data_IF_049040195618
#
_entry.id   IF_049040195618
#
_cell.length_a   1.000
_cell.length_b   1.000
_cell.length_c   1.000
_cell.angle_alpha   90.00
_cell.angle_beta   90.00
_cell.angle_gamma   90.00
#
_symmetry.space_group_name_H-M   'P 1'
#
loop_
_entity.id
_entity.type
_entity.pdbx_description
1 polymer ?
#
# COMPACT_ATOMS: atom_id res chain seq x y z
N UNK A 1 -21.03 12.50 31.81
CA UNK A 1 -20.22 12.71 30.87
C UNK A 1 -19.71 11.79 29.99
N UNK A 2 -20.25 12.26 28.45
CA UNK A 2 -19.80 11.59 27.44
C UNK A 2 -18.21 11.79 26.78
N UNK A 3 -17.55 10.78 26.90
CA UNK A 3 -16.23 10.76 27.08
C UNK A 3 -15.51 10.63 25.53
N UNK A 4 -15.08 12.01 24.92
CA UNK A 4 -14.72 12.20 23.43
C UNK A 4 -13.30 11.14 22.97
N UNK A 5 -13.31 9.90 22.09
CA UNK A 5 -12.15 9.37 21.76
C UNK A 5 -10.94 10.52 21.72
N UNK A 6 -11.13 11.53 21.33
CA UNK A 6 -10.00 12.83 21.20
C UNK A 6 -9.03 12.97 22.36
N UNK A 7 -9.54 13.18 23.38
CA UNK A 7 -9.62 13.71 24.42
C UNK A 7 -8.44 12.57 25.28
N UNK A 8 -8.85 11.36 25.15
CA UNK A 8 -8.23 10.63 25.95
C UNK A 8 -6.86 10.65 25.36
N UNK A 9 -7.07 10.31 24.32
CA UNK A 9 -4.96 9.94 23.89
C UNK A 9 -4.13 11.13 23.77
N UNK A 10 -4.81 12.31 23.90
CA UNK A 10 -4.28 13.68 24.19
C UNK A 10 -3.42 13.71 25.82
N UNK A 11 -4.76 13.09 26.41
CA UNK A 11 -4.28 13.05 27.98
C UNK A 11 -3.65 12.31 28.22
N UNK A 12 -3.85 10.86 28.21
CA UNK A 12 -2.56 9.71 28.27
C UNK A 12 -1.36 10.04 27.47
N UNK A 13 -1.22 10.33 26.55
CA UNK A 13 0.46 10.85 25.65
C UNK A 13 0.94 12.55 26.60
N UNK A 14 -0.03 13.26 27.45
CA UNK A 14 0.73 14.24 28.24
C UNK A 14 1.17 14.21 29.71
N UNK A 15 0.09 12.69 29.97
CA UNK A 15 0.38 12.48 31.56
C UNK A 15 1.37 11.21 31.95
N UNK A 16 1.61 10.24 30.94
CA UNK A 16 2.30 9.31 31.27
C UNK A 16 4.01 9.81 30.71
N UNK A 17 5.00 8.60 31.19
CA UNK A 17 6.46 8.08 31.33
C UNK A 17 6.57 7.57 29.74
N UNK A 18 6.45 8.95 28.41
CA UNK A 18 6.57 8.10 27.38
C UNK A 18 7.76 7.20 27.10
N UNK A 19 8.63 7.71 27.60
CA UNK A 19 10.65 7.33 26.94
C UNK A 19 10.64 6.02 27.81
N UNK A 20 9.68 5.57 29.05
CA UNK A 20 9.93 4.35 29.73
C UNK A 20 8.93 3.18 29.01
N UNK A 21 7.30 3.87 28.48
CA UNK A 21 6.39 2.69 27.52
C UNK A 21 6.99 2.49 26.23
N UNK A 22 7.87 3.74 25.87
CA UNK A 22 8.40 3.22 24.08
C UNK A 22 9.02 2.17 24.68
N UNK A 23 10.42 2.30 25.51
CA UNK A 23 11.46 1.16 25.59
C UNK A 23 10.86 -0.20 25.60
N UNK A 24 9.61 0.03 26.47
CA UNK A 24 8.88 -1.25 26.67
C UNK A 24 8.17 -2.08 25.45
N UNK A 25 7.84 -1.23 24.44
CA UNK A 25 6.74 -1.50 23.20
C UNK A 25 8.41 -2.21 22.31
N UNK A 26 9.46 -1.28 22.38
CA UNK A 26 10.66 -1.74 21.70
C UNK A 26 11.03 -3.27 21.93
N UNK A 27 11.86 -3.56 22.91
CA UNK A 27 12.24 -4.39 24.34
C UNK A 27 12.07 -5.84 24.84
N UNK A 28 10.30 -5.61 24.48
CA UNK A 28 9.68 -6.93 25.22
C UNK A 28 9.00 -7.74 23.95
N UNK A 29 9.40 -8.06 22.96
CA UNK A 29 8.94 -9.43 22.43
C UNK A 29 9.12 -10.51 23.38
N UNK A 30 9.93 -10.27 24.03
CA UNK A 30 9.28 -11.90 24.58
C UNK A 30 7.56 -12.08 25.67
N UNK A 31 7.35 -13.19 25.05
CA UNK A 31 5.76 -13.80 25.62
C UNK A 31 5.88 -14.51 26.69
N UNK A 32 6.40 -13.49 28.14
CA UNK A 32 6.29 -13.84 29.45
C UNK A 32 5.28 -13.20 30.19
N UNK A 33 4.37 -12.41 30.35
CA UNK A 33 3.51 -11.74 31.42
C UNK A 33 2.39 -12.68 31.55
N UNK A 34 1.81 -12.26 32.62
CA UNK A 34 0.57 -13.32 33.45
C UNK A 34 -0.61 -12.98 32.28
N UNK A 35 -1.54 -13.63 31.76
CA UNK A 35 -2.34 -13.22 31.03
C UNK A 35 -3.51 -12.16 31.82
N UNK A 36 -3.46 -10.99 30.82
CA UNK A 36 -4.43 -9.56 31.28
C UNK A 36 -5.57 -10.13 30.99
N UNK A 37 -6.98 -10.28 31.51
CA UNK A 37 -7.86 -10.58 31.32
C UNK A 37 -8.74 -9.28 31.22
N UNK A 38 -8.98 -8.89 29.99
CA UNK A 38 -9.75 -7.86 29.51
C UNK A 38 -11.40 -8.17 29.32
N UNK A 39 -12.35 -7.29 29.80
CA UNK A 39 -13.54 -7.44 29.56
C UNK A 39 -14.31 -6.61 28.44
N UNK A 40 -14.21 -7.54 27.29
CA UNK A 40 -14.68 -5.91 26.25
C UNK A 40 -16.68 -6.17 26.32
N UNK A 41 -17.11 -5.11 26.07
CA UNK A 41 -18.62 -5.25 25.62
C UNK A 41 -19.13 -5.90 24.30
N UNK A 42 -20.76 -6.06 24.23
CA UNK A 42 -20.90 -7.43 23.79
C UNK A 42 -20.70 -6.64 22.35
N UNK A 43 -21.02 -6.06 22.00
CA UNK A 43 -20.59 -5.06 20.02
C UNK A 43 -19.23 -5.14 19.75
N UNK A 44 -18.39 -4.87 20.74
CA UNK A 44 -16.69 -5.28 20.56
C UNK A 44 -16.43 -6.48 20.95
N UNK A 45 -17.21 -7.69 21.37
CA UNK A 45 -17.04 -8.78 21.14
C UNK A 45 -17.40 -9.20 19.82
N UNK A 46 -18.36 -8.90 19.19
CA UNK A 46 -18.65 -9.66 17.86
C UNK A 46 -18.06 -8.89 17.02
N UNK A 47 -17.86 -7.44 16.77
CA UNK A 47 -17.08 -7.49 15.75
C UNK A 47 -15.54 -8.15 15.53
N UNK A 48 -14.89 -8.35 16.67
CA UNK A 48 -13.23 -9.10 17.18
C UNK A 48 -13.71 -10.38 16.64
N UNK A 49 -14.88 -10.88 17.03
CA UNK A 49 -15.45 -12.62 16.01
C UNK A 49 -15.21 -12.17 14.57
N UNK A 50 -16.19 -11.48 14.08
CA UNK A 50 -16.32 -11.52 12.73
C UNK A 50 -14.78 -11.67 11.52
N UNK A 51 -13.62 -10.35 12.61
CA UNK A 51 -12.67 -9.98 12.12
C UNK A 51 -12.21 -11.18 12.17
N UNK A 52 -12.00 -12.03 13.56
CA UNK A 52 -11.12 -12.84 13.74
C UNK A 52 -11.08 -14.16 13.04
N UNK A 53 -12.44 -14.16 12.59
CA UNK A 53 -12.84 -15.38 11.70
C UNK A 53 -12.27 -14.99 9.88
N UNK A 54 -13.07 -13.94 9.55
CA UNK A 54 -12.27 -13.32 7.89
C UNK A 54 -10.48 -13.67 7.52
N UNK A 55 -10.15 -13.23 8.89
CA UNK A 55 -8.76 -13.26 8.96
C UNK A 55 -7.59 -14.65 9.70
N UNK A 56 -8.69 -15.44 9.66
CA UNK A 56 -8.35 -16.92 9.98
C UNK A 56 -6.95 -16.93 11.27
N UNK A 57 -7.18 -15.99 12.22
CA UNK A 57 -6.43 -15.89 13.41
C UNK A 57 -7.53 -15.63 14.44
N UNK A 58 -6.74 -16.10 16.18
CA UNK A 58 -7.33 -16.45 17.05
C UNK A 58 -7.91 -14.53 17.51
N UNK A 59 -9.05 -14.62 18.54
CA UNK A 59 -9.15 -13.62 18.74
C UNK A 59 -8.44 -12.89 19.73
N UNK A 60 -7.48 -13.62 20.60
CA UNK A 60 -6.38 -12.93 21.15
C UNK A 60 -5.32 -12.33 20.62
N UNK A 61 -4.78 -13.30 19.28
CA UNK A 61 -3.73 -12.57 18.58
C UNK A 61 -4.24 -11.39 17.41
N UNK A 62 -5.56 -11.53 16.70
CA UNK A 62 -6.25 -10.38 16.44
C UNK A 62 -6.17 -9.04 17.52
N UNK A 63 -6.59 -9.16 18.58
CA UNK A 63 -6.32 -7.84 20.00
C UNK A 63 -5.02 -7.62 19.86
N UNK A 64 -4.21 -8.42 20.40
CA UNK A 64 -2.78 -8.55 20.43
C UNK A 64 -2.10 -7.25 19.21
N UNK A 65 -2.09 -7.62 18.05
CA UNK A 65 -2.14 -6.88 16.99
C UNK A 65 -3.14 -5.46 17.03
N UNK A 66 -4.17 -5.50 17.14
CA UNK A 66 -4.96 -4.10 17.38
C UNK A 66 -4.35 -3.19 18.53
N UNK A 67 -3.98 -3.89 19.57
CA UNK A 67 -3.61 -3.27 20.97
C UNK A 67 -2.36 -2.28 20.69
N UNK A 68 -1.50 -3.77 20.18
CA UNK A 68 0.11 -3.26 19.86
C UNK A 68 0.34 -2.17 18.55
N UNK A 69 -0.82 -2.39 17.56
CA UNK A 69 -0.89 -1.08 16.72
C UNK A 69 -1.32 0.52 17.66
N UNK A 70 -1.90 -0.07 18.02
CA UNK A 70 -2.50 1.24 18.81
C UNK A 70 -2.07 2.28 19.75
N UNK A 71 -0.84 1.24 20.10
CA UNK A 71 0.00 1.83 21.74
C UNK A 71 0.99 2.41 20.90
N UNK A 72 1.72 1.24 19.64
CA UNK A 72 2.64 1.94 18.84
C UNK A 72 2.11 3.66 18.25
N UNK A 73 1.09 3.48 17.49
CA UNK A 73 0.50 4.79 17.13
C UNK A 73 0.72 5.92 18.50
N UNK A 74 0.40 5.92 19.26
CA UNK A 74 0.04 6.48 20.49
C UNK A 74 0.90 6.87 21.17
N UNK A 75 2.09 6.10 21.22
CA UNK A 75 3.15 6.32 22.48
C UNK A 75 4.94 6.56 21.48
N UNK A 76 4.97 6.00 20.77
CA UNK A 76 6.02 6.21 19.61
C UNK A 76 5.30 7.03 18.20
N UNK A 77 4.59 8.17 18.37
CA UNK A 77 4.93 9.29 17.25
C UNK A 77 5.96 9.66 16.92
N UNK A 78 7.06 10.22 17.10
CA UNK A 78 8.51 10.10 16.66
C UNK A 78 9.24 9.20 16.10
N UNK A 79 8.99 7.98 16.72
CA UNK A 79 9.10 6.44 16.44
C UNK A 79 8.11 5.82 15.03
N UNK A 80 7.20 6.57 14.97
CA UNK A 80 6.58 6.55 13.81
C UNK A 80 6.55 7.63 12.68
N UNK A 81 8.07 7.79 12.32
CA UNK A 81 8.30 8.05 11.36
C UNK A 81 8.84 6.80 10.29
N UNK A 82 7.52 5.83 10.74
CA UNK A 82 8.03 4.63 10.97
C UNK A 82 6.50 3.80 9.97
N UNK A 83 6.92 3.12 9.00
CA UNK A 83 7.53 2.31 8.04
C UNK A 83 8.93 3.54 7.85
N UNK A 84 9.67 3.17 8.54
CA UNK A 84 11.42 3.42 8.34
C UNK A 84 10.88 4.06 6.80
N UNK A 85 11.52 5.42 6.19
CA UNK A 85 12.13 5.35 5.07
C UNK A 85 13.22 3.91 4.06
N UNK A 86 13.83 3.39 4.49
CA UNK A 86 14.22 2.20 4.66
C UNK A 86 12.86 0.87 4.62
N UNK A 87 12.44 0.91 5.56
CA UNK A 87 10.89 -0.06 5.35
C UNK A 87 10.01 0.10 3.96
N UNK A 88 9.57 1.53 3.70
CA UNK A 88 9.12 1.58 2.75
C UNK A 88 9.76 1.30 1.32
N UNK A 89 11.32 1.80 1.35
CA UNK A 89 12.30 1.06 0.09
C UNK A 89 12.00 -0.26 -0.10
N UNK A 90 12.22 -1.22 1.36
CA UNK A 90 12.45 -2.34 1.20
C UNK A 90 10.79 -2.65 0.35
N UNK A 91 10.07 -2.13 1.00
CA UNK A 91 8.60 -2.16 0.37
C UNK A 91 8.36 -2.28 -1.55
N UNK A 92 8.86 -1.17 -1.58
CA UNK A 92 8.31 -1.03 -2.96
C UNK A 92 9.97 -2.26 -3.60
N UNK A 93 10.96 -2.83 -2.97
CA UNK A 93 11.99 -3.68 -3.40
C UNK A 93 11.38 -4.64 -3.39
N UNK A 94 10.79 -5.45 -2.33
CA UNK A 94 9.44 -6.56 -2.36
C UNK A 94 8.64 -6.64 -3.53
N UNK A 95 7.65 -5.41 -3.94
CA UNK A 95 6.75 -5.69 -4.07
C UNK A 95 7.12 -5.82 -5.78
N UNK A 96 8.09 -5.11 -6.10
CA UNK A 96 8.65 -4.88 -7.77
C UNK A 96 9.59 -5.78 -7.89
N UNK A 97 10.13 -6.51 -7.03
CA UNK A 97 11.26 -7.83 -7.00
C UNK A 97 12.57 -6.74 -7.50
N UNK A 98 12.77 -5.77 -7.21
CA UNK A 98 13.98 -5.22 -7.43
C UNK A 98 15.05 -5.82 -6.38
N UNK A 99 16.27 -6.13 -6.54
CA UNK A 99 17.12 -6.44 -6.07
C UNK A 99 18.30 -5.90 -5.83
N UNK A 100 19.18 -5.69 -4.66
CA UNK A 100 19.80 -4.33 -3.87
C UNK A 100 21.03 -4.23 -5.40
N UNK A 101 21.58 -5.10 -6.24
CA UNK A 101 22.79 -4.57 -7.29
C UNK A 101 21.46 -3.46 -8.16
N UNK A 102 20.26 -3.91 -8.31
CA UNK A 102 18.95 -2.82 -9.54
C UNK A 102 19.08 -1.49 -8.97
N UNK A 103 18.28 -1.90 -7.11
CA UNK A 103 18.53 -0.57 -6.60
C UNK A 103 19.75 0.18 -6.51
N UNK A 104 20.67 -0.19 -6.40
CA UNK A 104 22.35 0.34 -6.45
C UNK A 104 22.56 1.43 -8.06
N UNK A 105 22.61 0.37 -8.82
CA UNK A 105 22.05 1.02 -10.21
C UNK A 105 21.26 1.78 -10.52
N UNK A 106 20.01 1.77 -9.89
CA UNK A 106 19.41 3.42 -10.18
C UNK A 106 19.38 4.42 -9.33
N UNK A 107 20.27 4.24 -7.98
CA UNK A 107 20.42 5.28 -7.11
C UNK A 107 22.20 5.75 -7.14
N UNK A 108 23.06 5.61 -8.48
CA UNK A 108 23.76 5.43 -8.55
C UNK A 108 24.50 7.01 -8.13
N UNK A 109 23.46 8.05 -9.11
CA UNK A 109 23.59 9.16 -9.34
C UNK A 109 23.89 10.34 -7.99
N UNK A 110 23.49 9.14 -6.90
CA UNK A 110 23.66 9.85 -5.38
C UNK A 110 24.63 9.13 -4.75
N UNK A 111 25.54 8.44 -5.51
CA UNK A 111 26.58 6.95 -5.05
C UNK A 111 26.19 6.38 -3.95
N UNK A 112 25.02 5.97 -4.18
CA UNK A 112 24.77 4.74 -3.61
C UNK A 112 25.04 3.78 -3.62
N UNK A 113 25.90 3.08 -3.40
CA UNK A 113 26.13 1.77 -3.16
C UNK A 113 25.82 0.48 -2.78
N UNK A 114 25.99 -1.07 -3.28
CA UNK A 114 25.32 -1.86 -3.10
C UNK A 114 26.00 -2.00 -1.25
N UNK A 115 26.96 -1.50 -0.92
CA UNK A 115 27.03 -1.65 0.65
C UNK A 115 26.72 -0.73 1.38
N UNK A 116 25.93 0.64 0.94
CA UNK A 116 25.34 1.27 1.49
C UNK A 116 23.74 1.06 1.52
N UNK A 117 23.19 0.52 0.38
CA UNK A 117 22.21 -0.32 0.66
C UNK A 117 21.81 -1.32 2.08
N UNK A 118 22.48 -2.21 2.11
CA UNK A 118 22.99 -3.02 2.97
C UNK A 118 23.20 -2.62 4.38
N UNK A 119 23.26 -1.75 4.41
CA UNK A 119 23.03 -0.71 6.01
C UNK A 119 22.55 0.25 6.55
N UNK A 120 21.13 -0.29 6.54
CA UNK A 120 19.71 0.28 6.97
C UNK A 120 20.10 1.82 7.31
N UNK A 121 21.11 1.89 8.15
CA UNK A 121 21.12 3.39 9.27
C UNK A 121 22.40 4.26 8.21
N UNK A 122 23.34 3.71 7.21
CA UNK A 122 23.63 4.47 6.23
C UNK A 122 23.02 4.86 5.12
N UNK A 123 22.23 3.74 4.36
CA UNK A 123 20.96 4.38 3.84
C UNK A 123 20.28 5.37 4.04
N UNK A 124 19.73 5.64 4.77
CA UNK A 124 19.09 6.86 5.85
C UNK A 124 19.56 8.29 5.15
N UNK A 125 21.05 8.37 5.54
CA UNK A 125 21.79 9.42 5.63
C UNK A 125 21.83 9.61 4.14
N UNK A 126 22.02 8.54 3.00
CA UNK A 126 22.08 8.97 1.17
C UNK A 126 21.25 9.46 0.60
N UNK A 127 19.88 9.21 1.48
CA UNK A 127 18.31 9.23 0.77
C UNK A 127 18.58 10.46 0.85
N UNK A 128 18.71 11.62 -0.25
CA UNK A 128 18.72 12.94 -0.06
C UNK A 128 16.81 13.11 -0.92
N UNK A 129 16.70 14.55 -0.67
CA UNK A 129 14.82 14.60 -0.77
C UNK A 129 14.96 14.44 -2.56
N UNK A 130 15.96 15.21 -3.00
CA UNK A 130 15.64 14.72 -4.71
C UNK A 130 15.68 13.07 -5.28
N UNK A 131 16.88 12.33 -4.51
CA UNK A 131 16.50 10.77 -4.43
C UNK A 131 15.66 10.21 -4.37
N UNK A 132 14.75 10.49 -3.09
CA UNK A 132 13.39 10.27 -2.72
C UNK A 132 12.50 10.78 -3.19
N UNK A 133 12.33 12.01 -4.00
CA UNK A 133 11.34 12.46 -4.98
C UNK A 133 11.52 11.36 -6.32
N UNK A 134 12.77 11.10 -7.15
CA UNK A 134 13.01 10.57 -8.05
C UNK A 134 12.53 9.13 -7.48
N UNK A 135 12.78 8.25 -6.44
CA UNK A 135 12.09 7.19 -7.04
C UNK A 135 10.58 6.93 -5.94
N UNK A 136 10.28 8.41 -5.85
CA UNK A 136 8.52 8.10 -5.85
C UNK A 136 7.83 8.20 -7.12
N UNK A 137 8.49 9.34 -8.11
CA UNK A 137 8.07 9.29 -9.54
C UNK A 137 8.36 8.07 -10.53
N UNK A 138 9.23 7.57 -9.94
CA UNK A 138 9.68 5.90 -10.57
C UNK A 138 9.01 5.27 -10.30
N UNK A 139 8.02 4.87 -8.95
CA UNK A 139 7.79 3.71 -8.61
C UNK A 139 5.87 3.59 -8.36
N UNK A 140 5.71 5.67 -9.06
CA UNK A 140 4.66 5.85 -8.75
C UNK A 140 3.34 5.88 -7.22
N UNK A 141 4.11 6.15 -6.68
CA UNK A 141 4.14 6.34 -5.01
C UNK A 141 3.87 8.10 -4.30
N UNK A 142 3.37 8.21 -3.59
CA UNK A 142 3.24 9.49 -2.88
C UNK A 142 4.94 9.90 -2.42
N UNK A 143 5.29 10.99 -2.63
CA UNK A 143 6.52 11.26 -2.12
C UNK A 143 6.16 11.39 -0.76
N UNK A 144 5.67 12.12 0.11
CA UNK A 144 5.30 12.22 1.21
C UNK A 144 5.07 10.98 1.97
N UNK A 145 4.40 9.98 1.42
CA UNK A 145 4.64 9.09 1.80
C UNK A 145 6.44 8.01 1.94
N UNK A 146 6.78 8.58 0.62
CA UNK A 146 8.21 8.19 0.86
C UNK A 146 9.32 8.31 1.90
N UNK A 147 8.59 9.58 2.32
CA UNK A 147 9.90 10.05 2.90
C UNK A 147 9.10 10.07 4.88
N UNK A 148 8.26 9.54 5.02
CA UNK A 148 7.59 9.08 6.30
C UNK A 148 5.98 10.14 6.82
N UNK A 149 6.05 11.18 6.14
CA UNK A 149 4.97 12.11 6.07
C UNK A 149 3.70 11.67 6.33
N UNK A 150 3.17 10.74 5.42
CA UNK A 150 1.71 10.50 4.71
C UNK A 150 1.83 9.14 4.87
N UNK A 151 0.99 8.36 5.40
CA UNK A 151 0.56 6.74 5.49
C UNK A 151 -0.12 6.11 4.25
N UNK A 152 -0.24 6.56 3.17
CA UNK A 152 -0.61 6.28 2.08
C UNK A 152 0.04 6.62 1.24
N UNK A 153 0.31 4.91 0.25
CA UNK A 153 1.80 4.98 -0.59
C UNK A 153 0.75 5.36 -1.74
N UNK A 154 -0.08 5.55 -2.20
CA UNK A 154 -1.17 6.53 -3.68
C UNK A 154 -1.34 7.56 -3.19
N UNK A 155 -0.74 8.88 -3.79
CA UNK A 155 -1.76 9.82 -3.88
C UNK A 155 -2.24 10.30 -5.25
N UNK A 156 -1.61 10.06 -5.97
CA UNK A 156 -1.66 10.09 -7.31
C UNK A 156 -1.93 8.96 -8.30
N UNK A 157 -3.38 8.56 -8.21
CA UNK A 157 -3.25 7.19 -9.49
C UNK A 157 -3.16 7.82 -10.77
N UNK A 158 -2.71 7.59 -11.53
CA UNK A 158 -2.64 7.89 -12.93
C UNK A 158 -4.02 8.42 -13.49
N UNK A 159 -4.34 9.69 -14.17
CA UNK A 159 -5.86 10.15 -14.61
C UNK A 159 -6.13 9.53 -15.64
N UNK A 160 -7.60 8.89 -15.85
CA UNK A 160 -7.98 8.70 -16.92
C UNK A 160 -7.98 9.14 -18.23
N UNK A 161 -7.64 8.33 -19.51
CA UNK A 161 -7.43 9.25 -21.06
C UNK A 161 -9.44 9.73 -21.03
N UNK A 162 -8.85 11.20 -21.61
CA UNK A 162 -10.40 11.47 -21.84
C UNK A 162 -11.16 10.63 -22.88
N UNK A 163 -10.69 10.13 -23.90
CA UNK A 163 -11.57 9.21 -25.21
C UNK A 163 -11.27 7.90 -25.27
N UNK A 164 -11.72 7.09 -25.77
CA UNK A 164 -10.90 5.83 -25.91
C UNK A 164 -9.95 5.54 -26.75
N UNK A 165 -9.66 6.41 -28.00
CA UNK A 165 -8.37 6.33 -28.81
C UNK A 165 -6.97 6.27 -27.72
N UNK A 166 -7.08 7.72 -26.66
CA UNK A 166 -6.07 7.73 -25.85
C UNK A 166 -5.93 6.60 -24.44
N UNK A 167 -7.18 6.06 -25.02
CA UNK A 167 -7.39 4.72 -23.71
C UNK A 167 -6.35 3.73 -24.30
N UNK A 168 -6.88 3.63 -25.79
CA UNK A 168 -6.12 2.17 -26.32
C UNK A 168 -4.87 2.71 -26.59
N UNK A 169 -3.99 3.28 -27.13
CA UNK A 169 -2.80 4.11 -26.68
C UNK A 169 -2.28 3.71 -25.68
N UNK A 170 -2.55 4.31 -24.62
CA UNK A 170 -2.38 3.90 -23.37
C UNK A 170 -2.20 2.39 -23.23
N UNK A 171 -3.03 1.60 -23.24
CA UNK A 171 -3.05 0.41 -23.43
C UNK A 171 -1.91 -0.42 -24.50
N UNK A 172 -2.21 -0.05 -25.29
CA UNK A 172 -1.20 -0.74 -26.52
C UNK A 172 0.12 -0.03 -26.84
N UNK A 173 1.07 0.40 -25.89
CA UNK A 173 1.91 0.79 -25.74
C UNK A 173 3.05 -0.27 -25.85
N UNK A 174 4.31 -0.78 -26.43
CA UNK A 174 5.52 -1.74 -25.96
C UNK A 174 5.79 -1.67 -24.55
N UNK A 175 5.99 -0.16 -23.85
CA UNK A 175 6.84 -0.72 -22.41
C UNK A 175 5.44 -1.20 -21.23
N UNK A 176 4.05 -1.54 -21.91
CA UNK A 176 3.24 -2.45 -20.70
C UNK A 176 3.92 -3.67 -21.07
N UNK A 177 3.93 -4.52 -20.12
CA UNK A 177 4.55 -5.75 -20.12
C UNK A 177 3.26 -6.63 -19.19
N UNK A 178 2.68 -6.19 -18.44
CA UNK A 178 1.69 -6.63 -17.93
C UNK A 178 0.35 -6.20 -17.72
N UNK A 179 -1.22 -6.00 -18.39
CA UNK A 179 -1.95 -5.08 -17.70
C UNK A 179 -3.10 -5.98 -17.38
N UNK A 180 -3.82 -5.55 -16.22
CA UNK A 180 -5.18 -5.61 -15.19
C UNK A 180 -6.10 -4.29 -15.39
N UNK A 181 -7.29 -5.48 -15.72
CA UNK A 181 -8.95 -4.63 -15.97
C UNK A 181 -9.82 -5.21 -14.40
N UNK A 182 -9.49 -4.46 -13.63
CA UNK A 182 -10.03 -4.71 -12.42
C UNK A 182 -11.93 -4.39 -12.45
N UNK A 183 -12.64 -4.94 -11.76
CA UNK A 183 -13.83 -4.29 -11.17
C UNK A 183 -13.79 -5.27 -9.83
N UNK A 184 -15.13 -4.39 -9.16
CA UNK A 184 -15.26 -4.93 -7.45
C UNK A 184 -16.52 -4.34 -7.07
N UNK A 185 -16.95 -4.98 -5.52
CA UNK A 185 -17.51 -4.03 -4.92
C UNK A 185 -17.40 -3.81 -3.32
N UNK A 186 -16.34 -2.76 -3.65
CA UNK A 186 -15.73 -2.40 -2.16
C UNK A 186 -16.46 -2.28 -1.12
N UNK A 187 -17.77 -1.82 -1.05
CA UNK A 187 -18.40 -1.20 -0.20
C UNK A 187 -19.72 -1.81 0.06
N UNK A 188 -19.98 -1.88 1.26
CA UNK A 188 -21.68 -2.79 1.54
C UNK A 188 -22.86 -2.07 1.50
N UNK A 189 -24.09 -3.13 1.75
CA UNK A 189 -25.54 -1.89 2.04
C UNK A 189 -25.89 -1.02 0.97
N UNK A 190 -26.51 0.20 1.11
CA UNK A 190 -27.05 1.03 0.36
C UNK A 190 -26.01 2.07 -0.42
N UNK A 191 -24.50 1.63 -0.19
CA UNK A 191 -23.55 2.20 -0.42
C UNK A 191 -22.81 1.15 -1.89
N UNK A 192 -23.42 -0.19 -1.87
CA UNK A 192 -22.70 -1.35 -2.84
C UNK A 192 -23.05 -0.69 -4.10
N UNK A 193 -21.71 -0.13 -4.89
CA UNK A 193 -21.68 0.43 -6.32
C UNK A 193 -20.65 -0.78 -6.42
N UNK A 194 -20.25 -1.40 -7.82
CA UNK A 194 -19.20 -1.16 -8.71
C UNK A 194 -18.13 -0.56 -8.83
N UNK A 195 -17.23 -0.79 -9.06
CA UNK A 195 -15.71 0.27 -9.08
C UNK A 195 -14.97 -0.90 -9.98
N UNK A 196 -14.36 0.05 -10.87
CA UNK A 196 -13.27 -0.20 -12.12
C UNK A 196 -11.63 0.14 -11.76
N UNK A 197 -10.85 -0.43 -12.35
CA UNK A 197 -9.92 0.28 -12.52
C UNK A 197 -8.83 -0.55 -13.69
N UNK A 198 -7.77 0.31 -13.73
CA UNK A 198 -6.19 -0.44 -14.79
C UNK A 198 -5.68 -0.35 -13.46
N UNK A 199 -4.49 -1.40 -14.03
CA UNK A 199 -2.75 -1.43 -13.88
C UNK A 199 -2.29 -2.03 -14.72
N UNK A 200 -1.59 -1.30 -14.98
CA UNK A 200 -0.65 -1.15 -15.86
C UNK A 200 1.31 -1.55 -15.40
N UNK A 201 1.95 -2.41 -15.35
CA UNK A 201 3.07 -2.80 -14.87
C UNK A 201 3.76 -1.84 -16.45
N UNK A 202 4.78 -1.42 -16.47
CA UNK A 202 5.15 -1.09 -17.32
C UNK A 202 7.09 -1.37 -17.29
N UNK A 203 7.61 -1.76 -18.45
CA UNK A 203 9.03 -1.31 -18.56
C UNK A 203 9.93 -0.19 -18.53
N UNK A 204 10.59 -0.11 -17.77
CA UNK A 204 11.59 1.52 -17.77
C UNK A 204 12.64 0.84 -17.89
N UNK A 205 13.76 1.74 -18.21
CA UNK A 205 14.87 1.74 -17.72
C UNK A 205 15.46 2.90 -17.41
N UNK A 206 16.40 3.47 -16.60
CA UNK A 206 16.81 4.23 -15.93
C UNK A 206 18.01 3.75 -15.31
N UNK A 207 18.99 4.71 -15.28
CA UNK A 207 20.40 5.03 -14.90
C UNK A 207 21.25 3.68 -14.98
N UNK A 208 20.33 3.12 -16.15
CA UNK A 208 20.99 1.68 -17.08
C UNK A 208 19.97 0.13 -16.05
N UNK A 209 19.57 0.50 -15.39
CA UNK A 209 18.29 -0.66 -14.93
C UNK A 209 17.64 -0.60 -15.27
N UNK A 210 16.89 -1.96 -15.37
CA UNK A 210 15.44 -1.87 -15.97
C UNK A 210 14.69 -2.08 -14.95
N UNK A 211 13.25 -1.61 -14.24
CA UNK A 211 12.84 -1.88 -14.09
C UNK A 211 11.21 -1.76 -14.63
N UNK A 212 10.12 -2.67 -13.37
CA UNK A 212 8.67 -2.66 -13.80
C UNK A 212 7.76 -1.91 -12.61
N UNK A 213 7.81 -0.62 -12.99
CA UNK A 213 6.71 -0.06 -11.98
C UNK A 213 5.81 -0.18 -12.27
N UNK A 214 4.50 -0.05 -11.06
CA UNK A 214 3.34 -0.34 -11.96
C UNK A 214 2.64 1.04 -11.71
N UNK A 215 1.66 1.63 -12.60
CA UNK A 215 0.91 2.59 -13.17
C UNK A 215 -0.45 1.74 -12.48
N UNK A 216 -1.14 2.98 -11.63
CA UNK A 216 -3.25 2.17 -11.51
C UNK A 216 -3.51 3.61 -11.86
N UNK A 217 -4.52 3.25 -12.74
CA UNK A 217 -5.22 4.64 -13.46
C UNK A 217 -6.48 4.70 -12.04
N UNK A 218 -7.02 6.23 -11.95
CA UNK A 218 -7.52 6.28 -10.50
C UNK A 218 -9.02 5.56 -10.51
N UNK A 219 -9.37 4.83 -9.34
CA UNK A 219 -10.93 3.80 -9.47
C UNK A 219 -11.92 4.99 -10.07
N UNK A 220 -12.73 4.54 -10.50
CA UNK A 220 -13.97 5.07 -11.15
C UNK A 220 -14.99 3.82 -10.85
N UNK A 221 -16.54 4.40 -11.14
CA UNK A 221 -17.31 4.02 -10.87
C UNK A 221 -17.38 2.94 -12.63
N UNK A 222 -18.01 1.71 -12.71
CA UNK A 222 -18.10 1.13 -13.53
C UNK A 222 -19.24 1.29 -14.47
N UNK A 223 -19.03 2.12 -14.76
CA UNK A 223 -20.33 2.91 -15.95
C UNK A 223 -20.65 1.86 -17.65
N UNK A 224 -21.65 2.03 -18.13
CA UNK A 224 -21.48 1.19 -19.60
C UNK A 224 -20.57 1.51 -20.31
N UNK A 225 -19.89 3.02 -20.94
CA UNK A 225 -18.78 3.80 -21.25
C UNK A 225 -17.40 2.80 -20.82
N UNK A 226 -17.16 2.61 -19.45
CA UNK A 226 -16.11 2.21 -19.26
C UNK A 226 -16.02 0.33 -19.74
N UNK A 227 -17.46 -0.35 -19.40
CA UNK A 227 -17.22 -1.72 -20.21
C UNK A 227 -17.82 -2.18 -21.62
N UNK A 228 -17.72 -0.61 -22.12
CA UNK A 228 -17.79 -1.15 -23.58
C UNK A 228 -16.22 -0.78 -23.97
N UNK A 229 -15.52 0.32 -23.05
CA UNK A 229 -13.63 0.59 -23.61
C UNK A 229 -13.05 -0.81 -23.51
N UNK A 230 -13.60 -1.34 -22.27
CA UNK A 230 -12.53 -2.78 -21.73
C UNK A 230 -13.19 -3.99 -22.64
N UNK A 231 -14.35 -3.92 -23.32
CA UNK A 231 -15.01 -4.92 -23.96
C UNK A 231 -14.48 -4.96 -25.36
N UNK A 232 -14.23 -3.87 -26.26
CA UNK A 232 -13.62 -3.54 -27.13
C UNK A 232 -12.10 -3.62 -27.16
N UNK A 233 -11.25 -3.30 -25.94
CA UNK A 233 -9.86 -3.55 -26.22
C UNK A 233 -9.71 -5.22 -26.01
N UNK A 234 -10.33 -6.02 -25.38
CA UNK A 234 -10.21 -7.37 -25.12
C UNK A 234 -10.59 -7.90 -26.13
N UNK A 235 -11.67 -7.71 -26.93
CA UNK A 235 -12.29 -8.45 -28.19
C UNK A 235 -11.62 -7.95 -29.65
N UNK A 236 -11.57 -6.76 -29.73
CA UNK A 236 -11.57 -6.51 -31.08
C UNK A 236 -9.96 -5.61 -31.46
N UNK A 237 -9.10 -5.67 -30.08
CA UNK A 237 -7.89 -4.91 -30.63
C UNK A 237 -6.88 -5.93 -30.39
N UNK A 238 -5.96 -5.85 -31.06
CA UNK A 238 -4.76 -6.67 -31.34
C UNK A 238 -3.66 -5.46 -30.44
N UNK A 239 -3.20 -6.59 -28.93
CA UNK A 239 -2.54 -5.78 -28.31
C UNK A 239 -1.14 -6.57 -28.22
N UNK A 240 -0.17 -5.74 -27.98
CA UNK A 240 1.14 -6.45 -27.60
C UNK A 240 0.84 -7.15 -26.26
N UNK A 241 0.34 -7.39 -25.53
CA UNK A 241 -0.05 -7.87 -24.12
C UNK A 241 -1.35 -8.09 -23.82
N UNK A 242 -1.93 -8.87 -23.93
CA UNK A 242 -3.38 -9.37 -22.99
C UNK A 242 -3.97 -8.94 -22.74
N UNK A 243 -4.89 -8.29 -22.17
CA UNK A 243 -5.08 -7.70 -20.30
C UNK A 243 -6.02 -8.67 -19.78
N UNK A 244 -5.67 -8.87 -18.39
CA UNK A 244 -6.08 -9.86 -17.74
C UNK A 244 -7.62 -8.89 -17.11
N UNK A 245 -8.69 -9.82 -17.42
CA UNK A 245 -10.08 -9.34 -16.58
C UNK A 245 -9.86 -9.92 -15.41
N UNK A 246 -10.10 -9.19 -14.16
CA UNK A 246 -10.03 -9.86 -13.09
C UNK A 246 -11.29 -9.09 -11.92
N UNK A 247 -12.20 -10.12 -11.13
CA UNK A 247 -12.77 -9.52 -10.03
C UNK A 247 -11.94 -9.14 -8.84
N UNK A 248 -11.84 -8.03 -7.58
CA UNK A 248 -11.23 -7.77 -6.75
C UNK A 248 -12.16 -7.84 -5.67
N UNK A 249 -12.07 -8.95 -4.32
CA UNK A 249 -12.33 -9.04 -3.41
C UNK A 249 -12.92 -8.17 -2.54
N UNK A 250 -13.37 -7.71 -2.16
CA UNK A 250 -13.96 -6.10 -1.56
C UNK A 250 -12.61 -5.64 -1.07
N UNK A 251 -12.04 -6.15 0.02
CA UNK A 251 -10.69 -5.61 1.20
C UNK A 251 -9.76 -5.14 0.03
N UNK A 252 -9.48 -6.09 -0.90
CA UNK A 252 -8.17 -5.25 -1.83
C UNK A 252 -8.85 -4.30 -2.86
N UNK A 253 -10.63 -4.23 -3.00
CA UNK A 253 -10.72 -3.10 -4.28
C UNK A 253 -11.29 -1.48 -3.18
N UNK A 254 -11.31 -1.91 -2.06
CA UNK A 254 -11.39 -0.82 -1.33
C UNK A 254 -10.30 -0.10 -0.65
N UNK A 255 -8.98 -1.17 -0.22
CA UNK A 255 -7.47 -0.57 -0.01
C UNK A 255 -6.95 0.02 -1.71
N UNK A 256 -7.01 -0.18 -2.59
CA UNK A 256 -6.52 0.31 -3.96
C UNK A 256 -7.52 1.77 -3.86
N UNK A 257 -8.61 1.77 -3.75
CA UNK A 257 -9.76 2.94 -3.77
C UNK A 257 -9.35 3.74 -2.57
N UNK A 258 -8.90 3.80 -1.74
CA UNK A 258 -8.24 4.57 -0.48
C UNK A 258 -6.41 4.80 -0.85
N UNK A 259 -6.20 4.29 -1.71
CA UNK A 259 -4.42 4.52 -2.04
C UNK A 259 -3.74 3.78 -0.54
N UNK A 260 -4.50 2.79 -0.10
CA UNK A 260 -3.76 1.86 1.42
C UNK A 260 -2.37 1.23 0.90
N UNK A 261 -2.51 0.92 -0.50
CA UNK A 261 -1.65 -0.46 -0.61
C UNK A 261 -0.90 -0.18 -2.34
N UNK A 262 0.31 -0.77 -2.06
CA UNK A 262 0.59 -0.64 -3.51
C UNK A 262 -0.28 -1.23 -4.54
N UNK A 263 -0.34 -0.63 -5.85
CA UNK A 263 -1.09 -1.25 -7.28
C UNK A 263 -0.22 -2.87 -7.65
N UNK A 264 1.27 -2.81 -7.15
CA UNK A 264 1.93 -3.63 -7.68
C UNK A 264 1.56 -4.94 -6.54
N UNK A 265 0.77 -5.01 -5.76
CA UNK A 265 0.53 -5.98 -5.09
C UNK A 265 -0.76 -7.27 -5.83
N UNK A 266 -1.26 -6.84 -6.83
CA UNK A 266 -2.65 -7.41 -8.21
C UNK A 266 -2.17 -7.76 -8.56
N UNK A 267 -0.75 -7.69 -8.74
CA UNK A 267 0.31 -9.08 -9.86
C UNK A 267 0.63 -10.44 -8.69
N UNK A 268 1.10 -9.90 -7.60
CA UNK A 268 1.11 -11.09 -6.39
C UNK A 268 0.36 -11.94 -5.81
N UNK A 269 -0.63 -11.01 -6.32
CA UNK A 269 -1.64 -12.00 -5.54
C UNK A 269 -2.81 -12.40 -6.76
N UNK A 270 -3.12 -13.84 -6.10
CA UNK A 270 -3.97 -14.72 -6.94
C UNK A 270 -5.69 -14.30 -6.77
N UNK A 271 -5.92 -13.38 -8.39
CA UNK A 271 -7.30 -12.55 -8.22
C UNK A 271 -8.16 -13.89 -9.01
N UNK A 272 -9.45 -13.04 -8.88
CA UNK A 272 -10.40 -14.03 -9.39
C UNK A 272 -10.66 -13.29 -11.08
N UNK A 273 -11.14 -14.31 -12.18
CA UNK A 273 -11.83 -13.99 -13.21
C UNK A 273 -12.55 -12.84 -13.02
N UNK A 274 -13.35 -12.41 -13.77
CA UNK A 274 -13.76 -11.36 -14.12
C UNK A 274 -14.91 -11.94 -15.24
#
# INVERSE_FOLDING_TARGET
MKLNKTGIGARLINSLDRKAIGEQLINARQIQSTPLQVRYPQGVREVLGIMSEQLSISTSDLTRILVEDALREMFLPASNATGNIIDRVEHIMQLHDITVPVLATLLAPWNIRPGVIQDPARLVDYLSADALQNLADWFHVNPDWLDGRENFPVSCAGEWPATFEEFKMLINTENNTDIIFWHGFPFSGNNKREFCGVILRQKRVINGATIYPVLSLLPVLLSDEKKGWFSTIYNECKLSVSPRRTLLKPALAESLIAGRVLPAVCFNTLLLPW
#
